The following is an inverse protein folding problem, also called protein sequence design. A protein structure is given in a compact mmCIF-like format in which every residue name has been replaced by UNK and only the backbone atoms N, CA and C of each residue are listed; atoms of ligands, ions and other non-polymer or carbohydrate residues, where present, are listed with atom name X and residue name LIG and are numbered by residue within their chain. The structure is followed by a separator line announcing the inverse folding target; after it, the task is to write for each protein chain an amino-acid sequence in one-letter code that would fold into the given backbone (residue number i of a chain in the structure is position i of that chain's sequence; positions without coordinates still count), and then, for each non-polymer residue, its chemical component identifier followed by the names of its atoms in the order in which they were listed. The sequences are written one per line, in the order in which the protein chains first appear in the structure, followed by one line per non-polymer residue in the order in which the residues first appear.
data_IF_850327656987
#
_entry.id   IF_850327656987
#
_cell.length_a   1.000
_cell.length_b   1.000
_cell.length_c   1.000
_cell.angle_alpha   90.00
_cell.angle_beta   90.00
_cell.angle_gamma   90.00
#
_symmetry.space_group_name_H-M   'P 1'
#
loop_
_entity.id
_entity.type
_entity.pdbx_description
1 polymer ?
#
# COMPACT_ATOMS: atom_id res chain seq x y z
N UNK A 1 10.67 0.49 6.99
CA UNK A 1 10.02 1.32 7.56
C UNK A 1 9.16 0.32 8.26
N UNK A 2 8.04 0.54 9.49
CA UNK A 2 7.41 -0.42 9.90
C UNK A 2 6.26 0.26 9.47
N UNK A 3 4.88 -0.03 10.07
CA UNK A 3 3.59 -0.10 10.03
C UNK A 3 3.26 1.19 10.39
N UNK A 4 3.78 1.78 11.55
CA UNK A 4 3.75 3.45 12.41
C UNK A 4 3.87 4.31 11.30
N UNK A 5 5.08 3.86 11.16
CA UNK A 5 6.09 4.83 10.35
C UNK A 5 5.58 4.70 9.05
N UNK A 6 4.82 4.37 8.56
CA UNK A 6 3.81 4.57 6.99
C UNK A 6 2.43 4.91 7.33
N UNK A 7 1.85 5.07 8.51
CA UNK A 7 0.98 5.60 8.45
C UNK A 7 1.01 6.96 8.78
N UNK A 8 1.81 7.03 10.00
CA UNK A 8 2.55 8.81 10.11
C UNK A 8 2.82 9.35 8.75
N UNK A 9 3.62 8.86 7.74
CA UNK A 9 4.09 9.38 6.43
C UNK A 9 2.66 9.28 5.45
N UNK A 10 1.79 8.75 5.41
CA UNK A 10 0.75 8.54 5.12
C UNK A 10 -0.41 9.87 5.52
N UNK A 11 -0.14 9.98 7.16
CA UNK A 11 -1.54 11.19 7.24
C UNK A 11 -0.50 12.48 7.41
N UNK A 12 0.34 12.80 7.12
CA UNK A 12 1.10 13.81 6.78
C UNK A 12 1.49 14.95 5.63
N UNK A 13 0.49 13.65 4.81
CA UNK A 13 0.43 14.49 3.67
C UNK A 13 -1.69 14.57 3.42
N UNK A 14 -1.78 15.99 2.28
CA UNK A 14 -2.32 16.94 3.08
C UNK A 14 -3.79 16.10 2.16
N UNK A 15 -4.56 16.45 3.14
CA UNK A 15 -5.94 16.19 3.14
C UNK A 15 -6.43 14.46 3.52
N UNK A 16 -5.05 13.61 3.66
CA UNK A 16 -5.77 12.00 4.03
C UNK A 16 -6.18 11.84 5.28
N UNK A 17 -7.44 11.14 4.85
CA UNK A 17 -7.64 10.08 5.92
C UNK A 17 -7.38 8.96 6.09
N UNK A 18 -7.72 8.38 7.27
CA UNK A 18 -7.57 7.03 7.58
C UNK A 18 -9.00 6.42 8.00
N UNK A 19 -9.14 5.17 7.55
CA UNK A 19 -10.40 4.44 8.15
C UNK A 19 -10.78 2.86 8.05
N UNK A 20 -11.04 2.16 8.13
CA UNK A 20 -11.45 0.68 7.96
C UNK A 20 -12.79 0.21 7.33
N UNK A 21 -12.64 0.66 6.39
CA UNK A 21 -14.30 0.13 5.53
C UNK A 21 -14.36 -0.79 5.22
N UNK A 22 -13.69 -1.90 5.08
CA UNK A 22 -13.76 -3.31 4.96
C UNK A 22 -13.95 -4.20 6.44
N UNK A 23 -13.49 -4.33 7.05
CA UNK A 23 -13.29 -4.73 8.68
C UNK A 23 -12.59 -3.82 8.95
N UNK A 24 -12.60 -4.65 10.77
CA UNK A 24 -11.72 -4.18 11.30
C UNK A 24 -9.97 -4.26 11.81
N UNK A 25 -9.38 -4.74 10.65
CA UNK A 25 -8.31 -5.24 10.55
C UNK A 25 -7.63 -4.65 9.37
N UNK A 26 -8.56 -4.34 8.58
CA UNK A 26 -7.79 -3.68 7.12
C UNK A 26 -7.46 -2.12 7.09
N UNK A 27 -6.35 -1.30 7.40
CA UNK A 27 -6.44 0.19 7.41
C UNK A 27 -6.32 0.39 5.78
N UNK A 28 -7.15 1.55 5.44
CA UNK A 28 -7.24 2.26 4.56
C UNK A 28 -7.08 3.47 4.54
N UNK A 29 -5.73 4.13 3.67
CA UNK A 29 -5.92 5.21 3.34
C UNK A 29 -6.25 5.86 2.20
N UNK A 30 -6.88 7.21 2.31
CA UNK A 30 -7.97 7.49 1.54
C UNK A 30 -7.12 9.26 1.20
N UNK A 31 -7.49 10.05 -0.04
CA UNK A 31 -7.62 11.89 -0.29
C UNK A 31 -8.61 12.10 -0.79
N UNK A 32 -9.40 12.69 -0.01
CA UNK A 32 -11.01 13.36 -0.74
C UNK A 32 -12.01 11.88 -1.43
N UNK A 33 -11.91 11.00 0.01
CA UNK A 33 -12.57 10.12 -0.20
C UNK A 33 -12.31 9.05 -0.82
N UNK A 34 -10.96 9.15 -1.63
CA UNK A 34 -10.55 8.20 -2.95
C UNK A 34 -9.19 7.06 -1.96
N UNK A 35 -9.29 5.72 -1.96
CA UNK A 35 -8.19 5.01 -1.60
C UNK A 35 -6.98 5.34 -2.62
N UNK A 36 -5.86 5.39 -2.20
CA UNK A 36 -4.29 5.24 -2.54
C UNK A 36 -3.29 4.30 -1.80
N UNK A 37 -4.10 3.98 -0.58
CA UNK A 37 -3.32 3.08 0.11
C UNK A 37 -3.82 1.77 0.90
N UNK A 38 -3.64 0.72 1.37
CA UNK A 38 -3.85 -0.02 2.49
C UNK A 38 -2.87 -1.13 3.42
N UNK A 39 -3.33 -1.67 3.91
CA UNK A 39 -2.59 -2.60 5.11
C UNK A 39 -3.68 -3.31 5.50
N UNK A 40 -3.49 -4.59 5.58
CA UNK A 40 -3.95 -5.53 6.63
C UNK A 40 -2.95 -5.72 7.85
N UNK A 41 -3.80 -5.11 9.40
CA UNK A 41 -2.92 -4.91 10.44
C UNK A 41 -2.22 -6.19 10.96
N UNK A 42 -2.72 -7.32 10.50
CA UNK A 42 -2.30 -8.83 11.49
C UNK A 42 -1.37 -9.69 10.25
N UNK A 43 -0.87 -8.80 9.32
CA UNK A 43 -0.43 -9.77 7.78
C UNK A 43 0.85 -9.36 8.88
N UNK A 44 1.74 -10.83 8.68
CA UNK A 44 2.90 -10.65 8.61
C UNK A 44 3.48 -11.87 7.74
N UNK A 45 4.67 -11.32 6.93
CA UNK A 45 5.26 -9.69 7.04
C UNK A 45 3.91 -9.05 6.66
N UNK A 46 4.45 -7.19 7.17
CA UNK A 46 3.75 -5.99 6.77
C UNK A 46 3.87 -6.17 5.03
N UNK A 47 2.17 -6.54 4.95
CA UNK A 47 1.99 -6.11 3.33
C UNK A 47 1.25 -4.62 3.29
N UNK A 48 1.50 -3.90 2.32
CA UNK A 48 0.86 -2.71 1.63
C UNK A 48 0.49 -2.91 0.38
N UNK A 49 -0.60 -2.01 0.18
CA UNK A 49 -0.84 -2.10 -1.38
C UNK A 49 -1.16 -0.21 -2.03
N UNK A 50 -0.51 -0.33 -2.74
CA UNK A 50 -0.10 1.04 -3.58
C UNK A 50 -0.81 1.28 -5.01
N UNK A 51 -2.03 2.09 -5.07
CA UNK A 51 -2.13 2.35 -6.07
C UNK A 51 -1.48 2.80 -7.26
N UNK A 52 -0.79 2.92 -8.26
CA UNK A 52 0.14 3.02 -8.83
C UNK A 52 -0.50 3.27 -10.65
N UNK A 53 0.14 3.99 -11.78
CA UNK A 53 0.03 4.14 -12.92
C UNK A 53 0.62 2.76 -13.26
N UNK A 54 -0.53 2.06 -14.24
CA UNK A 54 -0.31 1.04 -14.82
C UNK A 54 0.94 0.62 -15.38
N UNK A 55 1.48 1.95 -16.27
CA UNK A 55 2.66 1.16 -16.82
C UNK A 55 3.86 1.00 -15.68
N UNK A 56 3.98 2.00 -14.85
CA UNK A 56 4.83 2.44 -13.91
C UNK A 56 4.66 1.06 -12.90
N UNK A 57 3.45 0.55 -12.82
CA UNK A 57 3.49 -0.64 -11.94
C UNK A 57 4.17 -2.10 -12.56
N UNK A 58 3.98 -1.75 -13.73
CA UNK A 58 5.04 -3.06 -14.34
C UNK A 58 6.17 -2.74 -14.02
N UNK A 59 6.89 -1.59 -14.99
CA UNK A 59 7.92 -1.65 -14.53
C UNK A 59 8.38 -1.66 -12.72
N UNK A 60 7.89 -1.40 -11.93
CA UNK A 60 8.07 -1.58 -10.15
C UNK A 60 8.69 -3.01 -10.11
N UNK A 61 7.57 -3.65 -10.65
CA UNK A 61 7.41 -5.03 -10.54
C UNK A 61 8.86 -6.26 -11.18
N UNK A 62 8.86 -5.44 -12.39
CA UNK A 62 10.32 -6.12 -13.00
C UNK A 62 11.26 -5.72 -12.01
N UNK A 63 11.78 -4.39 -11.59
CA UNK A 63 12.97 -3.84 -11.42
C UNK A 63 13.12 -4.01 -9.61
N UNK A 64 12.36 -4.58 -9.02
CA UNK A 64 12.07 -5.36 -7.67
C UNK A 64 11.12 -6.04 -7.39
N UNK A 65 11.34 -7.37 -8.41
CA UNK A 65 10.81 -8.51 -8.67
C UNK A 65 10.98 -9.45 -7.09
N UNK A 66 9.73 -10.11 -7.18
CA UNK A 66 10.24 -10.47 -4.91
C UNK A 66 9.75 -10.13 -4.16
N UNK A 67 10.48 -8.21 -4.25
CA UNK A 67 9.40 -7.33 -3.18
C UNK A 67 8.60 -6.47 -3.59
N UNK A 68 7.91 -6.11 -4.71
CA UNK A 68 6.92 -5.67 -5.63
C UNK A 68 5.72 -6.64 -6.25
N UNK A 69 4.94 -6.69 -6.25
CA UNK A 69 4.04 -7.70 -6.82
C UNK A 69 2.50 -6.92 -7.16
N UNK A 70 1.61 -7.98 -7.83
CA UNK A 70 0.31 -7.43 -8.31
C UNK A 70 -0.32 -7.57 -6.98
N UNK A 71 -1.43 -6.38 -6.70
CA UNK A 71 -1.43 -5.87 -5.63
C UNK A 71 -2.71 -7.35 -5.58
N UNK A 72 -2.85 -7.75 -4.18
CA UNK A 72 -3.44 -8.84 -3.24
C UNK A 72 -4.61 -8.27 -2.83
N UNK A 73 -5.58 -9.00 -3.54
CA UNK A 73 -6.83 -8.28 -3.55
C UNK A 73 -7.28 -7.46 -4.47
N UNK A 74 -6.96 -6.96 -4.99
CA UNK A 74 -6.96 -5.74 -5.80
C UNK A 74 -6.42 -5.74 -7.11
N UNK A 75 -6.64 -4.62 -7.68
CA UNK A 75 -6.97 -4.49 -9.59
C UNK A 75 -5.43 -4.51 -10.02
N UNK A 76 -4.78 -5.75 -9.89
CA UNK A 76 -3.43 -5.85 -10.84
C UNK A 76 -2.60 -4.92 -11.55
N UNK A 77 -3.62 -4.22 -12.72
CA UNK A 77 -3.70 -2.96 -13.18
C UNK A 77 -3.26 -2.09 -12.70
N UNK A 78 -4.17 -1.82 -11.54
CA UNK A 78 -3.68 -0.04 -10.76
C UNK A 78 -3.02 -0.41 -9.83
N UNK A 79 -2.79 -1.51 -8.74
CA UNK A 79 -2.00 -1.50 -7.56
C UNK A 79 -0.71 -2.75 -7.29
N UNK A 80 -0.06 -1.99 -6.26
CA UNK A 80 0.98 -2.95 -6.42
C UNK A 80 1.23 -3.48 -4.81
N UNK A 81 1.23 -4.85 -4.52
CA UNK A 81 1.49 -4.77 -3.50
C UNK A 81 3.16 -5.06 -2.82
N UNK A 82 3.61 -5.01 -1.38
CA UNK A 82 4.90 -4.09 -1.37
C UNK A 82 5.15 -4.86 -0.07
N UNK A 83 6.11 -5.44 0.42
CA UNK A 83 6.66 -5.97 1.66
C UNK A 83 7.26 -4.65 2.40
N UNK A 84 6.52 -3.81 3.21
CA UNK A 84 7.57 -2.62 3.46
C UNK A 84 8.41 -2.69 4.35
N UNK A 85 9.13 -3.61 5.15
CA UNK A 85 10.29 -3.84 6.09
C UNK A 85 11.25 -4.52 4.94
N UNK A 86 11.11 -4.84 3.51
CA UNK A 86 12.17 -5.47 2.90
C UNK A 86 12.80 -4.56 1.85
N UNK A 87 11.75 -2.86 1.66
CA UNK A 87 12.33 -2.12 0.97
C UNK A 87 13.61 -1.58 0.91
N UNK A 88 14.12 -1.50 0.07
CA UNK A 88 15.52 -0.72 -0.01
C UNK A 88 15.19 0.43 0.39
N UNK A 89 16.38 1.31 1.38
CA UNK A 89 16.41 2.41 1.76
C UNK A 89 16.83 3.78 0.62
#
# INVERSE_FOLDING_TARGET
MNIEQFREYCLHKKGVTEEFPFDENTLVFKVMGKMFALSGLEHIPNEINLKCDPERAIELREAYNGLIYGGYHMNKKHWNTLVIERLPN
#
